data_IF_861763350087
#
_entry.id   IF_861763350087
#
_cell.length_a   1.000
_cell.length_b   1.000
_cell.length_c   1.000
_cell.angle_alpha   90.00
_cell.angle_beta   90.00
_cell.angle_gamma   90.00
#
_symmetry.space_group_name_H-M   'P 1'
#
loop_
_entity.id
_entity.type
_entity.pdbx_description
1 polymer ?
#
# COMPACT_ATOMS: atom_id res chain seq x y z
N UNK A 1 -6.50 8.76 -20.93
CA UNK A 1 -5.27 8.76 -20.59
C UNK A 1 -4.75 8.38 -19.14
N UNK A 2 -4.49 7.32 -18.74
CA UNK A 2 -3.80 7.20 -17.39
C UNK A 2 -2.03 6.32 -17.85
N UNK A 3 -1.74 7.25 -17.10
CA UNK A 3 -0.34 6.47 -17.36
C UNK A 3 -0.20 5.24 -16.59
N UNK A 4 0.40 4.60 -17.19
CA UNK A 4 1.08 2.98 -16.31
C UNK A 4 2.07 2.95 -16.06
N UNK A 5 1.89 2.85 -14.84
CA UNK A 5 3.27 2.31 -13.19
C UNK A 5 3.18 0.95 -12.77
N UNK A 6 4.04 0.62 -13.36
CA UNK A 6 4.33 -0.92 -13.09
C UNK A 6 5.10 -0.98 -11.39
N UNK A 7 5.13 -1.93 -10.77
CA UNK A 7 5.07 -2.64 -8.96
C UNK A 7 5.36 -3.10 -8.93
N UNK A 8 6.12 -3.95 -8.13
CA UNK A 8 5.96 -5.18 -7.31
C UNK A 8 5.86 -4.91 -6.18
N UNK A 9 5.96 -6.29 -5.29
CA UNK A 9 5.49 -6.54 -3.92
C UNK A 9 6.26 -7.68 -4.04
N UNK A 10 6.99 -7.43 -2.30
CA UNK A 10 8.07 -8.48 -2.33
C UNK A 10 7.06 -8.54 -0.48
N UNK A 11 6.71 -9.98 -0.04
CA UNK A 11 5.93 -10.08 1.20
C UNK A 11 7.35 -10.42 2.17
N UNK A 12 7.31 -9.79 3.32
CA UNK A 12 8.30 -9.47 4.25
C UNK A 12 7.60 -10.25 5.43
N UNK A 13 6.98 -10.12 5.51
CA UNK A 13 6.19 -11.06 6.86
C UNK A 13 3.95 -11.01 6.26
N UNK A 14 3.74 -12.33 7.12
CA UNK A 14 1.92 -12.24 6.84
C UNK A 14 1.67 -12.89 8.16
N UNK A 15 0.85 -12.34 9.27
CA UNK A 15 0.53 -12.75 10.37
C UNK A 15 -0.83 -12.80 10.22
N UNK A 16 -2.19 -14.04 9.65
CA UNK A 16 -3.54 -13.81 9.56
C UNK A 16 -4.41 -14.21 10.15
N UNK A 17 -5.21 -13.09 10.67
CA UNK A 17 -5.96 -12.46 9.79
C UNK A 17 -5.16 -10.88 10.42
N UNK A 18 -3.85 -10.55 11.30
CA UNK A 18 -3.67 -9.38 12.32
C UNK A 18 -2.83 -8.66 11.37
N UNK A 19 -1.89 -9.06 10.69
CA UNK A 19 -0.97 -8.38 9.79
C UNK A 19 -0.13 -8.49 8.60
N UNK A 20 0.03 -7.75 7.70
CA UNK A 20 0.98 -8.08 6.41
C UNK A 20 1.97 -7.16 6.30
N UNK A 21 3.29 -7.20 6.10
CA UNK A 21 4.37 -6.36 5.92
C UNK A 21 4.68 -6.51 4.65
N UNK A 22 4.98 -6.06 3.37
CA UNK A 22 5.54 -5.75 2.59
C UNK A 22 6.75 -5.05 2.06
N UNK A 23 7.41 -5.44 1.06
CA UNK A 23 8.28 -3.76 0.22
C UNK A 23 7.48 -3.94 -0.44
N UNK A 24 7.63 -2.79 -1.16
CA UNK A 24 7.08 -2.27 -1.91
C UNK A 24 7.71 -1.09 -3.11
N UNK A 25 7.70 -1.46 -4.46
CA UNK A 25 8.87 -0.91 -5.42
C UNK A 25 8.42 -0.72 -6.68
N UNK A 26 8.98 0.14 -7.83
CA UNK A 26 8.71 0.35 -8.73
C UNK A 26 9.39 -0.85 -9.31
N UNK A 27 8.65 -0.58 -10.75
CA UNK A 27 9.45 -1.34 -11.77
C UNK A 27 8.97 -1.01 -13.22
N UNK A 28 9.97 -0.94 -14.33
CA UNK A 28 9.77 -0.46 -15.58
C UNK A 28 8.74 -1.76 -16.33
N UNK A 29 8.60 -1.06 -17.76
CA UNK A 29 7.36 -2.17 -18.31
C UNK A 29 7.53 -3.21 -18.78
N UNK A 30 8.80 -3.56 -18.86
CA UNK A 30 9.39 -5.34 -18.96
C UNK A 30 8.93 -5.98 -17.38
N UNK A 31 8.66 -5.29 -16.39
CA UNK A 31 8.36 -5.74 -14.83
C UNK A 31 9.84 -6.06 -14.27
N UNK A 32 11.17 -5.55 -14.78
CA UNK A 32 12.46 -5.43 -14.22
C UNK A 32 12.29 -4.73 -13.08
N UNK A 33 12.62 -4.46 -11.74
CA UNK A 33 13.29 -4.07 -10.63
C UNK A 33 13.52 -2.24 -11.54
N UNK A 34 12.98 -0.99 -11.00
CA UNK A 34 13.67 -0.06 -11.33
C UNK A 34 14.41 0.54 -10.09
N UNK A 35 15.87 0.60 -10.08
CA UNK A 35 16.43 0.84 -9.15
C UNK A 35 17.18 2.42 -9.14
N UNK A 36 16.18 3.22 -10.40
CA UNK A 36 16.85 4.57 -9.67
C UNK A 36 15.34 5.35 -8.97
N UNK A 37 14.25 4.30 -8.69
CA UNK A 37 12.98 4.83 -7.82
C UNK A 37 13.36 3.96 -6.37
N UNK A 38 12.88 5.14 -5.06
CA UNK A 38 13.01 4.15 -3.74
C UNK A 38 11.73 3.01 -3.61
N UNK A 39 12.22 2.12 -2.79
CA UNK A 39 11.15 1.42 -2.24
C UNK A 39 10.93 1.84 -1.18
N UNK A 40 9.84 1.53 -0.57
CA UNK A 40 8.81 1.60 0.81
C UNK A 40 8.88 -0.13 1.56
N UNK A 41 8.66 0.39 2.58
CA UNK A 41 8.25 -1.00 3.30
C UNK A 41 7.16 -0.51 4.06
N UNK A 42 5.96 -1.16 3.50
CA UNK A 42 4.50 -0.81 4.06
C UNK A 42 4.16 -2.42 5.27
N UNK A 43 3.22 -2.05 6.20
CA UNK A 43 3.07 -2.52 7.16
C UNK A 43 1.25 -2.06 7.62
N UNK A 44 0.39 -3.38 7.47
CA UNK A 44 -0.72 -3.31 7.40
C UNK A 44 -1.03 -3.75 8.63
N UNK A 45 -2.29 -2.98 9.77
CA UNK A 45 -2.40 -3.72 10.92
C UNK A 45 -3.63 -4.05 10.84
N UNK A 46 -4.72 -4.96 10.90
CA UNK A 46 -5.96 -4.90 11.42
C UNK A 46 -5.97 -5.21 13.21
N UNK A 47 -7.10 -4.24 13.58
CA UNK A 47 -7.45 -4.64 14.94
C UNK A 47 -9.13 -4.83 15.29
N UNK A 48 -9.00 -5.44 15.69
CA UNK A 48 -10.81 -5.59 16.40
C UNK A 48 -11.06 -3.83 17.40
N UNK A 49 -12.02 -3.47 16.49
CA UNK A 49 -12.93 -2.45 17.56
C UNK A 49 -14.11 -3.14 18.04
N UNK A 50 -14.72 -4.02 17.56
CA UNK A 50 -16.09 -4.46 17.93
C UNK A 50 -16.67 -5.65 16.84
N UNK A 51 -17.15 -6.26 17.72
CA UNK A 51 -17.77 -7.38 16.87
C UNK A 51 -17.68 -7.73 15.01
N UNK A 52 -18.46 -6.33 14.85
CA UNK A 52 -18.42 -6.06 13.70
C UNK A 52 -17.44 -4.85 12.91
N UNK A 53 -16.28 -4.34 13.41
CA UNK A 53 -15.71 -3.14 13.25
C UNK A 53 -14.47 -3.36 13.33
N UNK A 54 -13.15 -3.36 12.45
CA UNK A 54 -11.80 -3.21 11.74
C UNK A 54 -11.63 -1.86 12.15
N UNK A 55 -10.37 -1.48 12.75
CA UNK A 55 -9.73 -0.66 12.44
C UNK A 55 -8.48 -1.73 11.92
N UNK A 56 -8.23 -0.57 10.88
CA UNK A 56 -7.08 -0.47 9.45
C UNK A 56 -5.89 0.26 10.16
N UNK A 57 -5.09 -0.30 10.22
CA UNK A 57 -3.37 0.81 9.89
C UNK A 57 -2.64 0.52 9.24
N UNK A 58 -2.61 1.51 7.97
CA UNK A 58 -1.09 1.21 7.03
C UNK A 58 -0.32 2.07 7.83
N UNK A 59 0.96 1.61 7.54
CA UNK A 59 2.19 2.75 8.25
C UNK A 59 2.90 2.50 7.15
N UNK A 60 3.71 3.31 6.23
CA UNK A 60 4.80 3.37 5.29
C UNK A 60 6.23 4.29 5.56
N UNK A 61 7.22 2.93 5.73
CA UNK A 61 8.45 3.63 6.09
C UNK A 61 9.98 3.94 5.07
N UNK A 62 10.26 4.91 4.98
CA UNK A 62 10.83 5.26 3.69
C UNK A 62 12.65 5.17 4.34
N UNK A 63 12.73 4.59 3.47
CA UNK A 63 14.93 4.61 3.35
C UNK A 63 15.17 6.35 4.08
N UNK A 64 14.65 6.83 4.08
CA UNK A 64 15.32 8.57 3.95
C UNK A 64 14.48 9.83 3.81
N UNK A 65 14.48 10.61 4.54
CA UNK A 65 13.44 12.00 4.21
C UNK A 65 13.40 12.43 2.67
N UNK A 66 14.43 12.50 2.06
CA UNK A 66 14.65 12.65 0.42
C UNK A 66 13.79 11.94 -0.66
N UNK A 67 14.12 10.27 0.14
CA UNK A 67 12.91 9.52 -0.74
C UNK A 67 11.67 9.87 -0.49
N UNK A 68 11.04 9.81 0.95
CA UNK A 68 9.64 10.00 1.35
C UNK A 68 9.19 11.67 0.77
N UNK A 69 10.37 12.44 0.35
CA UNK A 69 9.94 13.83 -0.21
C UNK A 69 9.39 13.73 -1.56
N UNK A 70 10.51 12.79 -2.61
CA UNK A 70 10.29 12.41 -3.78
C UNK A 70 8.89 11.92 -4.08
N UNK A 71 8.37 10.21 -3.54
CA UNK A 71 7.35 10.00 -3.34
C UNK A 71 6.39 10.53 -3.04
N UNK A 72 6.40 11.53 -2.04
CA UNK A 72 5.06 12.07 -1.77
C UNK A 72 4.85 13.35 -3.04
N UNK A 73 5.99 13.85 -3.63
CA UNK A 73 5.85 14.77 -5.06
C UNK A 73 5.50 13.90 -6.41
N UNK A 74 5.50 12.74 -6.05
CA UNK A 74 4.76 11.91 -7.15
C UNK A 74 3.35 11.65 -6.96
N UNK A 75 3.07 12.00 -5.58
CA UNK A 75 1.23 11.86 -4.96
C UNK A 75 0.68 10.84 -4.53
N UNK A 76 2.31 9.75 -3.52
CA UNK A 76 2.30 8.64 -3.24
C UNK A 76 0.99 8.70 -1.96
N UNK A 77 0.71 10.18 -1.33
CA UNK A 77 -0.18 10.26 -0.22
C UNK A 77 -1.65 10.29 -0.93
N UNK A 78 -1.79 10.94 -2.05
CA UNK A 78 -3.06 11.14 -2.29
C UNK A 78 -3.63 9.70 -2.85
N UNK A 79 -2.31 9.15 -3.61
CA UNK A 79 -2.77 8.06 -4.16
C UNK A 79 -3.27 7.07 -3.13
N UNK A 80 -2.27 6.59 -2.23
CA UNK A 80 -3.24 5.53 -0.67
C UNK A 80 -4.05 6.44 -0.15
N UNK A 81 -4.66 7.54 0.04
CA UNK A 81 -6.01 8.12 0.82
C UNK A 81 -7.21 7.37 -0.53
N UNK A 82 -6.95 7.63 -1.86
CA UNK A 82 -8.29 7.45 -2.97
C UNK A 82 -8.06 5.72 -2.64
N UNK A 83 -6.95 4.83 -2.63
CA UNK A 83 -6.93 3.69 -2.40
C UNK A 83 -7.98 3.35 -1.09
N UNK A 84 -7.85 3.89 -0.18
CA UNK A 84 -8.49 3.18 1.27
C UNK A 84 -9.89 3.93 0.96
N UNK A 85 -10.20 4.87 0.63
CA UNK A 85 -11.53 5.03 -0.01
C UNK A 85 -12.38 3.95 -0.41
N UNK A 86 -11.66 3.19 -1.50
CA UNK A 86 -11.91 2.36 -2.14
C UNK A 86 -12.47 1.13 -1.47
N UNK A 87 -11.90 0.46 -0.28
CA UNK A 87 -12.01 -0.51 0.32
C UNK A 87 -13.54 -0.24 1.10
N UNK A 88 -13.77 0.48 1.80
CA UNK A 88 -15.45 0.58 1.83
C UNK A 88 -16.29 -0.18 1.09
N UNK A 89 -16.52 0.60 -0.25
CA UNK A 89 -17.48 0.43 -1.52
C UNK A 89 -16.70 -1.40 -1.77
N UNK A 90 -15.63 -2.46 -1.92
CA UNK A 90 -15.64 -3.66 -1.85
C UNK A 90 -15.65 -4.46 -0.99
N UNK A 91 -15.86 -3.86 0.51
CA UNK A 91 -16.66 -4.52 1.73
C UNK A 91 -17.95 -4.47 1.84
N UNK A 92 -18.54 -3.65 1.43
CA UNK A 92 -20.17 -3.46 0.94
C UNK A 92 -20.32 -4.42 -0.01
N UNK A 93 -20.13 -4.25 -1.26
CA UNK A 93 -20.33 -5.36 -1.88
C UNK A 93 -20.29 -6.63 -1.83
N UNK A 94 -19.26 -6.83 -0.74
CA UNK A 94 -18.96 -8.77 -0.45
C UNK A 94 -20.21 -8.90 0.56
N UNK A 95 -20.81 -7.77 1.36
CA UNK A 95 -21.46 -7.99 2.75
C UNK A 95 -23.07 -8.57 1.96
N UNK A 96 -23.32 -8.07 0.65
CA UNK A 96 -24.84 -7.98 0.13
C UNK A 96 -24.36 -9.13 -0.92
N UNK A 97 -23.65 -10.22 -1.12
CA UNK A 97 -23.19 -11.13 -2.28
C UNK A 97 -23.79 -12.66 -0.86
#
# INVERSE_FOLDING_TARGET
EGDTHHGWWRIIAADPPHSLEIEDGFADADGAVNPDLPTITMQVRLTTLSPDRTAMVVTSRFASLAAMQELESMGMEEGARQAAEQIDDILAGIATT
#
